data_IF_950512286163
#
_entry.id   IF_950512286163
#
_cell.length_a   1.000
_cell.length_b   1.000
_cell.length_c   1.000
_cell.angle_alpha   90.00
_cell.angle_beta   90.00
_cell.angle_gamma   90.00
#
_symmetry.space_group_name_H-M   'P 1'
#
loop_
_entity.id
_entity.type
_entity.pdbx_description
1 polymer ?
#
# COMPACT_ATOMS: atom_id res chain seq x y z
N UNK A 1 3.92 -13.04 2.02
CA UNK A 1 4.59 -12.14 2.89
C UNK A 1 4.16 -12.29 4.50
N UNK A 2 4.71 -12.67 5.55
CA UNK A 2 4.03 -13.06 7.01
C UNK A 2 3.99 -11.21 7.17
N UNK A 3 3.07 -11.43 7.98
CA UNK A 3 2.28 -10.14 8.57
C UNK A 3 3.24 -9.62 9.87
N UNK A 4 4.49 -9.11 9.94
CA UNK A 4 5.22 -8.68 11.28
C UNK A 4 4.56 -7.82 11.95
N UNK A 5 3.57 -7.86 13.10
CA UNK A 5 3.15 -6.48 13.76
C UNK A 5 4.36 -5.46 14.13
N UNK A 6 5.42 -6.32 15.03
CA UNK A 6 6.15 -5.80 15.38
C UNK A 6 6.78 -5.29 14.48
N UNK A 7 7.48 -5.21 13.27
CA UNK A 7 8.21 -4.25 12.58
C UNK A 7 7.31 -3.28 12.15
N UNK A 8 5.86 -3.64 11.64
CA UNK A 8 4.96 -2.67 10.99
C UNK A 8 4.83 -1.06 12.03
N UNK A 9 4.75 -1.95 13.73
CA UNK A 9 4.93 -1.16 14.50
C UNK A 9 5.74 0.04 15.15
N UNK A 10 7.03 -0.63 14.84
CA UNK A 10 7.96 0.25 14.99
C UNK A 10 8.59 1.14 13.60
N UNK A 11 8.07 0.50 12.71
CA UNK A 11 7.85 1.80 11.55
C UNK A 11 7.01 2.45 11.21
N UNK A 12 5.93 2.53 11.69
CA UNK A 12 4.77 3.51 12.38
C UNK A 12 5.30 4.84 12.57
N UNK A 13 5.75 4.62 14.17
CA UNK A 13 6.04 5.17 15.31
C UNK A 13 7.65 5.87 14.93
N UNK A 14 8.49 5.75 14.16
CA UNK A 14 9.76 6.06 13.63
C UNK A 14 9.56 7.05 12.65
N UNK A 15 9.08 6.40 11.27
CA UNK A 15 9.25 7.21 9.92
C UNK A 15 7.71 7.87 9.95
N UNK A 16 8.12 9.36 9.10
CA UNK A 16 7.16 9.94 8.38
C UNK A 16 6.47 9.24 7.84
N UNK A 17 4.95 9.71 7.72
CA UNK A 17 3.73 8.76 7.22
C UNK A 17 3.60 8.46 5.99
N UNK A 18 4.54 8.77 4.80
CA UNK A 18 4.52 9.29 3.84
C UNK A 18 5.88 7.86 3.80
N UNK A 19 7.09 7.85 4.50
CA UNK A 19 8.34 6.96 4.20
C UNK A 19 7.29 5.50 4.84
N UNK A 20 6.41 5.29 5.35
CA UNK A 20 5.55 4.28 5.75
C UNK A 20 4.09 4.05 4.45
N UNK A 21 3.78 4.86 3.90
CA UNK A 21 3.20 4.51 3.02
C UNK A 21 4.03 4.13 1.94
N UNK A 22 5.45 4.41 1.58
CA UNK A 22 5.88 4.05 0.46
C UNK A 22 6.43 2.84 0.66
N UNK A 23 6.77 1.82 1.98
CA UNK A 23 7.12 0.71 2.41
C UNK A 23 5.60 -0.17 2.08
N UNK A 24 4.74 0.35 2.31
CA UNK A 24 3.83 -0.23 2.87
C UNK A 24 3.53 -0.64 1.29
N UNK A 25 3.46 0.41 0.02
CA UNK A 25 3.26 0.12 -1.44
C UNK A 25 4.40 -0.32 -2.01
N UNK A 26 5.79 -0.19 -1.73
CA UNK A 26 7.19 -1.53 -1.34
C UNK A 26 6.83 -2.86 -1.62
N UNK A 27 5.95 -3.32 -0.36
CA UNK A 27 5.56 -4.60 -0.01
C UNK A 27 4.50 -5.47 -0.89
N UNK A 28 3.59 -4.14 -1.25
CA UNK A 28 2.52 -4.72 -1.83
C UNK A 28 2.68 -4.99 -3.68
N UNK A 29 3.44 -4.06 -3.81
CA UNK A 29 4.31 -4.09 -5.36
C UNK A 29 4.65 -5.67 -5.53
N UNK A 30 5.90 -5.80 -4.42
CA UNK A 30 6.78 -6.96 -4.79
C UNK A 30 5.65 -8.40 -5.22
N UNK A 31 4.74 -8.53 -4.35
CA UNK A 31 3.31 -9.35 -4.48
C UNK A 31 2.94 -9.51 -5.53
N UNK A 32 2.76 -8.02 -6.24
CA UNK A 32 1.76 -8.10 -7.84
C UNK A 32 2.84 -8.50 -8.32
N UNK A 33 4.46 -8.15 -8.62
CA UNK A 33 5.47 -8.72 -9.29
C UNK A 33 5.26 -10.10 -9.41
N UNK A 34 4.82 -10.65 -8.53
CA UNK A 34 4.46 -12.59 -8.75
C UNK A 34 4.14 -12.94 -9.65
N UNK A 35 2.84 -11.86 -9.92
CA UNK A 35 1.75 -12.47 -10.75
C UNK A 35 1.83 -11.46 -12.44
N UNK A 36 2.02 -10.11 -12.42
CA UNK A 36 1.96 -9.56 -13.41
C UNK A 36 3.28 -8.66 -13.67
N UNK A 37 3.80 -8.72 -14.77
CA UNK A 37 4.68 -8.80 -15.55
C UNK A 37 5.36 -7.27 -15.41
N UNK A 38 4.82 -6.16 -15.76
CA UNK A 38 5.01 -4.49 -15.48
C UNK A 38 3.90 -3.69 -14.11
N UNK A 39 4.47 -3.50 -12.63
CA UNK A 39 4.29 -2.99 -11.99
C UNK A 39 5.20 -1.66 -11.42
N UNK A 40 4.95 -0.72 -11.78
CA UNK A 40 5.45 0.82 -11.20
C UNK A 40 4.30 1.26 -10.01
N UNK A 41 5.08 1.99 -9.29
CA UNK A 41 4.16 2.38 -8.02
C UNK A 41 4.84 3.69 -7.72
N UNK A 42 3.85 4.60 -7.58
CA UNK A 42 4.37 5.94 -6.82
C UNK A 42 3.72 6.20 -6.06
N UNK A 43 4.11 7.27 -4.60
CA UNK A 43 3.47 7.71 -3.67
C UNK A 43 3.69 9.35 -4.15
N UNK A 44 2.70 10.13 -4.03
CA UNK A 44 2.55 11.88 -4.05
C UNK A 44 2.47 12.52 -2.72
N UNK A 45 2.82 13.30 -2.08
CA UNK A 45 2.16 14.15 -1.19
C UNK A 45 1.31 15.16 -1.88
N UNK A 46 0.08 15.26 -1.21
CA UNK A 46 -1.03 16.72 -1.72
C UNK A 46 -1.79 17.40 -0.62
N UNK A 47 -0.84 18.22 0.23
CA UNK A 47 -1.23 18.50 1.09
C UNK A 47 -1.17 17.47 2.29
N UNK A 48 -2.38 17.40 3.33
CA UNK A 48 -2.18 16.41 4.45
C UNK A 48 -2.81 14.88 3.55
N UNK A 49 -3.22 14.78 2.63
CA UNK A 49 -3.34 13.61 1.63
C UNK A 49 -2.40 12.92 1.18
N UNK A 50 -2.12 12.00 0.85
CA UNK A 50 -1.03 11.32 -0.01
C UNK A 50 -1.80 10.28 -1.07
N UNK A 51 -1.60 10.89 -2.49
CA UNK A 51 -2.53 10.09 -3.57
C UNK A 51 -1.04 8.96 -4.17
N UNK A 52 -1.60 8.06 -3.96
CA UNK A 52 -0.87 6.80 -4.64
C UNK A 52 -1.29 6.28 -6.08
N UNK A 53 -0.36 5.72 -6.91
CA UNK A 53 -0.53 5.43 -8.03
C UNK A 53 -0.06 4.05 -8.58
N UNK A 54 -0.37 3.11 -9.03
CA UNK A 54 -0.06 1.86 -9.95
C UNK A 54 -0.28 1.81 -10.81
N UNK A 55 0.87 1.56 -11.98
CA UNK A 55 0.74 0.75 -13.17
C UNK A 55 0.99 -0.54 -13.11
N UNK A 56 -0.19 -1.06 -13.42
CA UNK A 56 -0.04 -2.68 -13.26
C UNK A 56 -0.59 -3.24 -14.87
N UNK A 57 0.50 -3.77 -15.42
CA UNK A 57 -0.04 -3.72 -17.08
C UNK A 57 -0.26 -2.51 -17.51
N UNK A 58 -1.57 -3.01 -18.21
CA UNK A 58 -2.26 -1.79 -19.08
C UNK A 58 -3.10 -0.93 -18.23
N UNK A 59 -3.22 -1.10 -16.93
CA UNK A 59 -4.38 -0.61 -15.99
C UNK A 59 -3.57 0.36 -14.97
N UNK A 60 -4.09 1.27 -14.84
CA UNK A 60 -3.91 2.56 -13.25
C UNK A 60 -4.30 2.40 -12.65
N UNK A 61 -3.98 2.07 -11.55
CA UNK A 61 -5.10 2.46 -10.27
C UNK A 61 -4.52 3.77 -9.44
N UNK A 62 -5.63 4.65 -8.94
CA UNK A 62 -5.31 5.53 -8.08
C UNK A 62 -5.72 5.47 -7.13
N UNK A 63 -5.20 5.87 -5.62
CA UNK A 63 -5.96 5.75 -4.17
C UNK A 63 -5.37 6.45 -3.81
N UNK A 64 -6.30 7.25 -2.87
CA UNK A 64 -6.00 8.97 -2.09
C UNK A 64 -6.25 8.22 -0.60
N UNK A 65 -5.36 8.53 0.01
CA UNK A 65 -5.38 8.19 1.34
C UNK A 65 -5.74 9.70 2.26
N UNK A 66 -6.11 9.59 2.47
CA UNK A 66 -6.74 10.74 3.52
C UNK A 66 -6.01 10.99 4.79
N UNK A 67 -6.22 11.81 4.97
CA UNK A 67 -5.46 12.29 6.64
C UNK A 67 -5.98 11.51 7.80
N UNK A 68 -7.20 11.32 7.61
CA UNK A 68 -7.92 10.47 8.72
C UNK A 68 -7.51 9.16 8.59
N UNK A 69 -7.70 8.50 7.43
CA UNK A 69 -6.58 7.27 7.83
C UNK A 69 -5.09 7.09 7.62
N UNK A 70 -4.64 8.01 6.94
CA UNK A 70 -2.71 8.46 7.56
C UNK A 70 -2.81 8.41 9.25
N UNK A 71 -4.13 8.95 9.70
CA UNK A 71 -4.32 9.17 11.55
C UNK A 71 -4.26 7.88 12.02
N UNK A 72 -4.98 6.84 11.77
CA UNK A 72 -5.33 5.45 12.16
C UNK A 72 -4.54 4.69 12.15
N UNK A 73 -3.20 5.14 11.25
CA UNK A 73 -1.93 4.16 11.21
C UNK A 73 -0.99 3.90 12.69
N UNK A 74 -1.45 4.65 13.49
CA UNK A 74 -0.63 4.92 14.76
C UNK A 74 -1.74 3.54 15.67
N UNK A 75 -2.98 3.54 15.36
CA UNK A 75 -3.58 2.35 16.64
C UNK A 75 -4.38 0.86 15.43
N UNK A 76 -4.17 1.29 13.95
CA UNK A 76 -4.33 0.23 13.25
C UNK A 76 -3.17 -0.03 11.76
N UNK A 77 -2.11 -0.37 12.20
CA UNK A 77 -0.83 -0.78 11.53
C UNK A 77 -0.76 -1.01 10.32
N UNK A 78 -2.19 -2.02 9.74
CA UNK A 78 -2.38 -2.70 8.83
C UNK A 78 -3.49 -2.36 7.96
N UNK A 79 -3.96 -1.20 8.30
CA UNK A 79 -5.16 -0.13 7.67
C UNK A 79 -5.01 -0.37 6.12
N UNK A 80 -3.52 0.18 5.53
CA UNK A 80 -2.92 0.46 4.18
C UNK A 80 -3.43 -0.81 3.73
N UNK A 81 -2.99 -1.62 3.95
CA UNK A 81 -3.14 -3.10 3.01
C UNK A 81 -4.66 -3.05 3.18
N UNK A 82 -5.55 -2.98 3.33
CA UNK A 82 -7.00 -3.61 3.25
C UNK A 82 -7.35 -2.31 2.54
N UNK A 83 -7.31 -1.42 2.58
CA UNK A 83 -7.48 -0.04 1.64
C UNK A 83 -6.65 -0.56 0.07
N UNK A 84 -5.90 -0.87 -0.20
CA UNK A 84 -4.54 -1.51 -1.08
C UNK A 84 -5.45 -2.27 -2.00
N UNK A 85 -5.61 -3.55 -1.48
CA UNK A 85 -6.49 -4.71 -1.43
C UNK A 85 -7.48 -4.43 -2.13
N UNK A 86 -8.45 -3.56 -1.31
CA UNK A 86 -9.84 -3.18 -2.10
C UNK A 86 -10.42 -2.67 -3.13
N UNK A 87 -9.29 -1.21 -3.36
CA UNK A 87 -8.41 -0.88 -4.66
C UNK A 87 -8.21 -1.61 -5.30
N UNK A 88 -7.45 -3.06 -5.40
CA UNK A 88 -7.04 -3.81 -7.09
C UNK A 88 -8.09 -4.81 -7.12
N UNK A 89 -8.95 -5.18 -5.98
CA UNK A 89 -10.26 -6.46 -6.51
C UNK A 89 -11.37 -5.14 -7.09
N UNK A 90 -11.03 -4.09 -7.19
CA UNK A 90 -12.07 -3.30 -7.43
C UNK A 90 -11.91 -2.83 -8.81
N UNK A 91 -10.43 -3.16 -9.32
CA UNK A 91 -9.97 -2.97 -10.80
C UNK A 91 -9.43 -4.23 -11.37
N UNK A 92 -10.37 -5.47 -10.44
CA UNK A 92 -10.10 -6.49 -11.10
C UNK A 92 -8.46 -7.17 -11.28
N UNK A 93 -7.45 -6.82 -10.08
CA UNK A 93 -6.02 -7.06 -10.20
C UNK A 93 -6.15 -7.92 -8.75
N UNK A 94 -5.45 -9.55 -9.64
CA UNK A 94 -5.47 -10.07 -8.48
C UNK A 94 -4.10 -10.15 -7.80
N UNK A 95 -3.93 -9.98 -6.75
CA UNK A 95 -2.85 -10.46 -6.08
C UNK A 95 -2.97 -12.01 -5.32
N UNK A 96 -2.11 -12.70 -6.49
CA UNK A 96 -2.24 -14.07 -6.21
C UNK A 96 -2.51 -14.67 -4.87
N UNK A 97 -2.25 -16.27 -4.60
CA UNK A 97 -2.61 -16.57 -3.46
C UNK A 97 -1.39 -16.40 -2.38
N UNK A 98 -1.38 -15.59 -1.08
CA UNK A 98 -0.96 -15.31 0.09
C UNK A 98 -0.51 -16.62 0.28
N UNK A 99 0.73 -16.97 -0.08
CA UNK A 99 1.48 -18.05 0.56
C UNK A 99 1.48 -17.73 2.28
N UNK A 100 0.89 -18.83 2.99
CA UNK A 100 0.96 -19.15 4.06
C UNK A 100 2.50 -18.89 4.68
#
# INVERSE_FOLDING_TARGET
MARNPIVRNILISRQPRDEYVKYVMKCVSRGLKEHHEQVDARAMRHGEDIQTKWQINDRVIEVTLKSDVLASLETEPFALDEVFMRAFERNDVRLGPLKE
#
